data_IF_758893937964
#
_entry.id   IF_758893937964
#
_cell.length_a   1.000
_cell.length_b   1.000
_cell.length_c   1.000
_cell.angle_alpha   90.00
_cell.angle_beta   90.00
_cell.angle_gamma   90.00
#
_symmetry.space_group_name_H-M   'P 1'
#
loop_
_entity.id
_entity.type
_entity.pdbx_description
1 polymer ?
#
# COMPACT_ATOMS: atom_id res chain seq x y z
N UNK A 1 65.99 -23.47 -3.93
CA UNK A 1 65.70 -23.88 -5.14
C UNK A 1 64.64 -24.86 -5.16
N UNK A 2 63.41 -24.60 -5.90
CA UNK A 2 62.29 -24.75 -6.05
C UNK A 2 62.25 -25.57 -7.00
N UNK A 3 61.65 -27.28 -7.65
CA UNK A 3 61.35 -27.52 -7.88
C UNK A 3 60.59 -28.81 -7.73
N UNK A 4 59.45 -28.90 -7.12
CA UNK A 4 58.69 -30.42 -6.92
C UNK A 4 57.79 -30.12 -7.87
N UNK A 5 58.59 -31.02 -9.05
CA UNK A 5 57.75 -31.14 -9.80
C UNK A 5 56.41 -32.37 -9.87
N UNK A 6 55.22 -31.86 -9.36
CA UNK A 6 54.85 -33.17 -9.34
C UNK A 6 54.35 -34.24 -10.39
N UNK A 7 54.67 -35.23 -10.34
CA UNK A 7 54.27 -35.93 -11.23
C UNK A 7 53.08 -36.70 -10.62
N UNK A 8 52.08 -36.68 -10.56
CA UNK A 8 50.86 -37.44 -11.10
C UNK A 8 51.28 -38.59 -11.95
N UNK A 9 50.72 -39.68 -11.28
CA UNK A 9 51.06 -41.20 -11.78
C UNK A 9 49.89 -41.06 -12.72
N UNK A 10 50.16 -41.49 -14.12
CA UNK A 10 49.62 -41.29 -15.23
C UNK A 10 47.83 -42.54 -15.34
N UNK A 11 48.67 -43.51 -14.88
CA UNK A 11 47.29 -43.90 -14.02
C UNK A 11 46.11 -43.38 -12.68
N UNK A 12 46.72 -42.20 -11.97
CA UNK A 12 45.81 -41.40 -11.50
C UNK A 12 44.87 -39.98 -12.27
N UNK A 13 45.69 -39.73 -13.22
CA UNK A 13 45.20 -39.13 -14.27
C UNK A 13 43.93 -39.54 -15.14
N UNK A 14 44.32 -40.36 -15.38
CA UNK A 14 43.22 -41.91 -15.99
C UNK A 14 42.21 -41.96 -15.37
N UNK A 15 42.21 -42.67 -14.04
CA UNK A 15 40.87 -42.21 -12.78
C UNK A 15 40.46 -40.83 -13.10
N UNK A 16 41.20 -39.65 -12.69
CA UNK A 16 40.46 -38.28 -12.31
C UNK A 16 39.50 -38.08 -13.97
N UNK A 17 40.52 -38.44 -15.37
CA UNK A 17 39.25 -38.29 -16.75
C UNK A 17 38.26 -39.50 -16.33
N UNK A 18 37.97 -40.46 -16.02
CA UNK A 18 36.74 -41.13 -16.19
C UNK A 18 35.93 -41.14 -14.83
N UNK A 19 36.40 -40.51 -14.17
CA UNK A 19 35.55 -40.24 -13.00
C UNK A 19 33.87 -38.90 -13.09
N UNK A 20 33.17 -39.12 -12.74
CA UNK A 20 31.85 -37.74 -12.91
C UNK A 20 32.70 -36.53 -12.28
N UNK A 21 32.45 -35.73 -13.36
CA UNK A 21 32.72 -34.21 -13.15
C UNK A 21 32.16 -33.89 -11.83
N UNK A 22 32.72 -33.12 -11.05
CA UNK A 22 32.24 -32.20 -9.77
C UNK A 22 31.36 -31.33 -10.67
N UNK A 23 30.33 -31.07 -9.55
CA UNK A 23 29.10 -29.86 -9.98
C UNK A 23 29.46 -28.86 -10.90
N UNK A 24 30.77 -28.28 -9.76
CA UNK A 24 31.46 -26.89 -10.04
C UNK A 24 31.75 -26.72 -11.94
N UNK A 25 31.74 -27.87 -12.28
CA UNK A 25 32.58 -28.07 -13.80
C UNK A 25 31.49 -28.24 -14.84
N UNK A 26 30.06 -28.21 -14.43
CA UNK A 26 28.91 -27.94 -15.27
C UNK A 26 28.49 -27.04 -15.59
N UNK A 27 27.72 -26.70 -16.88
CA UNK A 27 27.05 -25.16 -16.78
C UNK A 27 26.39 -24.83 -16.16
N UNK A 28 25.03 -26.36 -16.52
CA UNK A 28 23.92 -25.52 -15.43
C UNK A 28 24.12 -26.59 -14.48
N UNK A 29 24.10 -26.40 -13.30
CA UNK A 29 23.55 -26.65 -12.25
C UNK A 29 22.40 -26.14 -11.36
N UNK A 30 21.12 -27.31 -11.54
CA UNK A 30 19.73 -27.36 -10.64
C UNK A 30 20.60 -27.85 -8.97
N UNK A 31 19.84 -27.22 -8.10
CA UNK A 31 19.82 -27.37 -6.65
C UNK A 31 19.80 -28.56 -5.88
N UNK A 32 19.20 -29.43 -6.83
CA UNK A 32 19.50 -31.33 -6.84
C UNK A 32 20.71 -31.73 -7.28
N UNK A 33 21.44 -31.35 -8.15
CA UNK A 33 22.71 -31.46 -8.50
C UNK A 33 23.58 -31.43 -7.44
N UNK A 34 24.10 -30.06 -6.79
CA UNK A 34 24.92 -30.13 -6.16
C UNK A 34 24.47 -30.19 -4.31
N UNK A 35 25.74 -30.27 -3.61
CA UNK A 35 25.02 -30.37 -2.05
C UNK A 35 24.33 -28.94 -1.55
N UNK A 36 23.79 -29.37 -0.25
CA UNK A 36 23.06 -28.86 0.53
C UNK A 36 24.50 -27.45 0.71
N UNK A 37 23.91 -26.21 0.97
CA UNK A 37 25.16 -25.22 1.16
C UNK A 37 26.25 -25.17 0.34
N UNK A 38 26.31 -25.13 -0.63
CA UNK A 38 27.58 -25.70 -1.04
C UNK A 38 27.88 -24.42 -1.47
N UNK A 39 27.19 -23.44 -2.15
CA UNK A 39 27.15 -21.82 -2.24
C UNK A 39 28.23 -20.96 -1.25
N UNK A 40 27.39 -21.18 0.26
CA UNK A 40 28.21 -20.31 1.13
C UNK A 40 29.58 -20.98 1.08
N UNK A 41 30.36 -21.94 1.43
CA UNK A 41 31.56 -22.77 1.55
C UNK A 41 32.27 -22.37 0.38
N UNK A 42 32.30 -22.05 -0.56
CA UNK A 42 33.07 -21.71 -1.53
C UNK A 42 33.13 -20.10 -1.59
N UNK A 43 34.45 -19.93 -1.26
CA UNK A 43 34.28 -18.04 -1.66
C UNK A 43 34.68 -17.32 -3.27
N UNK A 44 35.00 -18.23 -4.05
CA UNK A 44 34.67 -17.76 -5.46
C UNK A 44 34.03 -17.67 -6.97
N UNK A 45 32.70 -17.24 -6.03
CA UNK A 45 31.87 -16.82 -7.34
C UNK A 45 31.66 -15.23 -7.51
N UNK A 46 31.99 -15.07 -8.61
CA UNK A 46 31.62 -13.29 -9.64
C UNK A 46 30.69 -13.55 -10.03
N UNK A 47 29.60 -12.69 -9.77
CA UNK A 47 27.94 -12.68 -10.32
C UNK A 47 27.75 -10.95 -9.88
N UNK A 48 27.39 -10.57 -11.29
CA UNK A 48 27.37 -9.54 -11.37
C UNK A 48 25.71 -8.91 -10.65
N UNK A 49 25.55 -8.07 -9.93
CA UNK A 49 24.30 -7.21 -9.06
C UNK A 49 23.96 -6.52 -9.85
N UNK A 50 22.52 -6.30 -10.73
CA UNK A 50 22.18 -5.43 -10.68
C UNK A 50 21.73 -3.42 -10.14
N UNK A 51 21.74 -3.45 -9.21
CA UNK A 51 21.43 -2.70 -7.90
C UNK A 51 21.91 -2.90 -6.96
N UNK A 52 22.79 -2.50 -6.30
CA UNK A 52 23.45 -2.18 -4.87
C UNK A 52 22.71 -1.49 -3.83
N UNK A 53 21.98 -2.09 -3.08
CA UNK A 53 21.32 -0.50 -1.91
C UNK A 53 22.84 -0.35 -1.03
N UNK A 54 22.68 1.44 -1.14
CA UNK A 54 23.65 1.93 -0.25
C UNK A 54 23.09 2.50 1.32
N UNK A 55 24.03 1.67 2.29
CA UNK A 55 24.09 1.38 3.60
C UNK A 55 24.39 3.14 3.91
N UNK A 56 22.95 3.44 4.91
CA UNK A 56 22.97 4.92 5.18
C UNK A 56 23.92 5.08 6.67
N UNK A 57 25.34 5.81 6.00
CA UNK A 57 26.31 5.98 7.01
C UNK A 57 25.77 6.79 8.37
N UNK A 58 26.76 7.27 9.01
CA UNK A 58 26.18 8.47 9.87
C UNK A 58 26.74 9.78 9.67
N UNK A 59 27.15 9.94 8.77
CA UNK A 59 27.49 10.84 8.03
C UNK A 59 26.09 11.61 7.08
N UNK A 60 25.74 10.86 6.43
CA UNK A 60 24.39 11.42 5.96
C UNK A 60 23.44 11.06 6.84
N UNK A 61 23.42 11.01 7.96
CA UNK A 61 22.11 10.81 9.23
C UNK A 61 22.36 12.47 9.72
N UNK A 62 23.50 12.53 10.14
CA UNK A 62 23.90 14.07 10.64
C UNK A 62 23.67 15.28 9.70
N UNK A 63 23.98 14.59 8.43
CA UNK A 63 23.55 15.79 7.01
C UNK A 63 21.66 15.49 6.97
N UNK A 64 21.01 14.85 6.78
CA UNK A 64 19.42 14.80 7.13
C UNK A 64 18.93 15.10 8.75
N UNK A 65 19.70 15.29 9.72
CA UNK A 65 19.56 16.20 10.81
C UNK A 65 19.94 17.54 10.28
N UNK A 66 21.07 17.91 9.61
CA UNK A 66 21.32 19.11 9.50
C UNK A 66 19.96 19.81 8.43
N UNK A 67 19.67 19.09 7.66
CA UNK A 67 18.40 19.79 6.91
C UNK A 67 17.66 19.71 7.39
N UNK A 68 17.08 18.87 8.46
CA UNK A 68 15.82 19.07 8.73
C UNK A 68 15.44 20.27 9.78
N UNK A 69 16.40 20.38 10.24
CA UNK A 69 16.60 21.42 11.53
C UNK A 69 16.53 22.82 10.41
N UNK A 70 17.12 23.09 9.64
CA UNK A 70 17.10 24.23 8.83
C UNK A 70 15.67 24.11 8.72
N UNK A 71 15.20 23.31 7.80
CA UNK A 71 13.75 23.32 7.39
C UNK A 71 12.74 23.51 8.16
N UNK A 72 12.96 23.18 9.63
CA UNK A 72 11.99 24.05 10.52
C UNK A 72 12.11 24.98 11.12
N UNK A 73 13.16 25.39 11.16
CA UNK A 73 13.56 27.19 11.39
C UNK A 73 12.92 27.88 10.00
N UNK A 74 12.87 27.50 9.26
CA UNK A 74 12.47 28.22 7.30
C UNK A 74 10.86 28.22 7.91
N UNK A 75 10.24 27.36 8.17
CA UNK A 75 9.03 27.28 7.98
C UNK A 75 8.81 26.62 6.85
N UNK A 76 9.42 26.07 6.26
CA UNK A 76 9.13 25.84 4.89
C UNK A 76 9.27 24.42 4.88
N UNK A 77 7.82 23.86 4.68
CA UNK A 77 6.78 22.56 4.26
C UNK A 77 6.50 22.07 3.42
N UNK A 78 6.70 21.22 2.70
CA UNK A 78 5.53 21.05 1.64
C UNK A 78 4.56 20.22 1.85
N UNK A 79 3.84 20.29 2.67
CA UNK A 79 2.39 20.31 3.36
C UNK A 79 1.15 20.55 2.24
N UNK A 80 0.27 19.88 2.10
CA UNK A 80 -0.83 20.06 1.41
C UNK A 80 -1.51 20.99 2.01
N UNK A 81 -1.93 22.22 1.53
CA UNK A 81 -2.96 22.91 2.20
C UNK A 81 -4.45 22.61 1.56
N UNK A 82 -5.19 22.67 2.58
CA UNK A 82 -7.19 22.76 2.24
C UNK A 82 -6.96 23.76 2.50
N UNK A 83 -8.03 23.93 1.01
CA UNK A 83 -9.19 25.19 0.98
C UNK A 83 -10.58 24.46 1.72
N UNK A 84 -10.57 25.64 3.06
CA UNK A 84 -11.47 25.31 4.05
C UNK A 84 -12.65 26.38 3.33
N UNK A 85 -13.55 25.29 2.03
CA UNK A 85 -14.70 26.27 1.70
C UNK A 85 -15.80 26.37 2.72
N UNK A 86 -15.51 27.55 3.52
CA UNK A 86 -16.81 27.89 4.62
C UNK A 86 -18.03 28.04 3.71
N UNK A 87 -18.85 27.21 3.82
CA UNK A 87 -20.04 26.96 3.45
C UNK A 87 -20.64 28.58 4.10
N UNK A 88 -20.65 29.63 3.39
CA UNK A 88 -21.82 30.54 4.14
C UNK A 88 -22.88 30.13 3.85
N UNK A 89 -23.50 29.93 4.84
CA UNK A 89 -24.78 29.71 4.76
C UNK A 89 -25.68 31.21 5.18
N UNK A 90 -25.59 31.79 3.60
CA UNK A 90 -26.76 32.97 3.04
C UNK A 90 -27.56 32.51 3.19
N UNK A 91 -28.43 33.00 4.39
CA UNK A 91 -30.23 32.99 4.49
C UNK A 91 -30.50 33.52 3.65
N UNK A 92 -30.35 32.72 2.37
CA UNK A 92 -31.15 33.37 1.35
C UNK A 92 -32.93 32.63 2.49
N UNK A 93 -33.43 33.38 2.17
CA UNK A 93 -35.22 33.73 2.78
C UNK A 93 -35.59 32.74 1.44
N UNK A 94 -35.58 31.79 1.60
CA UNK A 94 -36.43 30.79 0.83
C UNK A 94 -37.92 30.59 1.02
N UNK A 95 -38.32 31.14 0.15
CA UNK A 95 -39.83 31.36 0.66
C UNK A 95 -40.29 29.97 -0.23
N UNK A 96 -40.26 28.90 1.22
CA UNK A 96 -40.94 27.44 0.33
C UNK A 96 -42.28 27.62 0.08
N UNK A 97 -42.76 28.24 0.01
CA UNK A 97 -44.51 28.26 -0.69
C UNK A 97 -44.08 28.88 -1.93
N UNK A 98 -43.31 29.46 -2.42
CA UNK A 98 -43.12 29.42 -3.91
C UNK A 98 -42.55 28.95 -4.64
N UNK A 99 -42.00 28.28 -3.89
CA UNK A 99 -40.37 27.39 -5.01
C UNK A 99 -41.21 25.96 -4.45
N UNK A 100 -42.27 25.57 -4.49
CA UNK A 100 -43.15 24.40 -3.81
C UNK A 100 -42.74 23.35 -5.45
N UNK A 101 -43.46 23.99 -6.15
CA UNK A 101 -43.39 23.70 -7.67
C UNK A 101 -41.96 23.29 -7.66
N UNK A 102 -41.05 23.77 -7.77
CA UNK A 102 -39.57 23.36 -8.58
C UNK A 102 -38.94 22.67 -7.83
N UNK A 103 -38.98 22.82 -6.49
CA UNK A 103 -38.57 21.17 -5.49
C UNK A 103 -39.15 20.30 -5.60
N UNK A 104 -40.75 20.12 -6.33
CA UNK A 104 -41.54 18.70 -6.28
C UNK A 104 -40.67 18.48 -7.86
N UNK A 105 -40.94 19.13 -8.66
CA UNK A 105 -40.45 18.87 -10.18
C UNK A 105 -38.83 18.20 -10.19
N UNK A 106 -37.93 19.01 -9.01
CA UNK A 106 -36.18 18.76 -9.13
C UNK A 106 -36.24 17.48 -8.20
N UNK A 107 -37.34 16.94 -7.20
CA UNK A 107 -37.11 15.63 -6.42
C UNK A 107 -37.63 14.77 -7.78
N UNK A 108 -38.67 15.06 -8.69
CA UNK A 108 -39.17 14.12 -9.75
C UNK A 108 -38.11 13.76 -10.63
N UNK A 109 -37.49 14.38 -11.29
CA UNK A 109 -36.48 14.34 -12.33
C UNK A 109 -35.07 13.63 -11.72
N UNK A 110 -34.89 13.96 -10.00
CA UNK A 110 -33.83 13.19 -9.38
C UNK A 110 -34.25 12.19 -9.05
N UNK A 111 -35.16 11.59 -9.03
CA UNK A 111 -35.80 10.17 -8.57
C UNK A 111 -36.06 9.47 -10.17
N UNK A 112 -35.91 10.08 -10.96
CA UNK A 112 -36.36 9.49 -12.71
C UNK A 112 -34.48 9.07 -13.25
N UNK A 113 -33.90 9.97 -12.65
CA UNK A 113 -32.45 10.21 -12.84
C UNK A 113 -31.61 8.62 -12.35
N UNK A 114 -32.19 8.91 -11.26
CA UNK A 114 -31.17 7.75 -9.86
C UNK A 114 -32.19 6.15 -10.50
N UNK A 115 -33.47 6.28 -11.39
CA UNK A 115 -33.61 4.87 -12.00
C UNK A 115 -33.14 4.42 -13.26
N UNK A 116 -32.69 5.49 -13.69
CA UNK A 116 -31.67 5.54 -14.99
C UNK A 116 -30.08 5.30 -15.10
N UNK A 117 -29.76 6.08 -14.04
CA UNK A 117 -28.61 5.88 -14.03
C UNK A 117 -28.07 4.46 -12.91
N UNK A 118 -27.24 4.01 -13.23
CA UNK A 118 -26.29 2.74 -12.24
C UNK A 118 -25.43 3.63 -11.44
N UNK A 119 -25.93 4.20 -10.36
CA UNK A 119 -25.30 5.65 -9.74
C UNK A 119 -24.36 4.97 -8.65
N UNK A 120 -24.44 3.34 -8.56
CA UNK A 120 -23.36 2.76 -7.96
C UNK A 120 -21.97 2.76 -8.51
N UNK A 121 -21.69 2.90 -9.99
CA UNK A 121 -20.47 3.48 -10.14
C UNK A 121 -19.82 4.74 -10.29
N UNK A 122 -20.49 5.83 -10.16
CA UNK A 122 -20.07 6.92 -10.18
C UNK A 122 -20.24 7.70 -9.00
N UNK A 123 -19.50 8.08 -7.80
CA UNK A 123 -19.60 8.64 -6.27
C UNK A 123 -20.66 9.68 -6.10
N UNK A 124 -21.39 9.52 -6.80
CA UNK A 124 -22.35 11.08 -6.29
C UNK A 124 -23.44 10.55 -5.20
N UNK A 125 -22.68 11.10 -3.99
CA UNK A 125 -23.68 11.11 -2.87
C UNK A 125 -24.70 12.45 -3.07
N UNK A 126 -25.66 12.68 -3.50
CA UNK A 126 -26.46 13.72 -2.82
C UNK A 126 -26.83 14.36 -1.84
N UNK A 127 -26.31 15.64 -1.68
CA UNK A 127 -26.79 16.35 -0.20
C UNK A 127 -27.50 16.69 0.49
N UNK A 128 -28.93 15.93 0.13
CA UNK A 128 -30.41 16.03 0.62
C UNK A 128 -30.59 15.10 1.20
N UNK A 129 -31.16 15.29 2.63
CA UNK A 129 -31.69 13.89 3.77
C UNK A 129 -33.27 13.84 2.53
N UNK A 130 -32.83 12.54 1.96
CA UNK A 130 -34.38 12.50 0.95
C UNK A 130 -35.27 11.50 2.19
N UNK A 131 -36.52 12.68 2.61
CA UNK A 131 -37.68 12.12 2.85
C UNK A 131 -38.25 11.01 2.04
N UNK A 132 -37.88 9.61 2.14
CA UNK A 132 -39.03 8.58 1.45
C UNK A 132 -40.62 8.79 2.25
N UNK A 133 -41.61 9.64 1.34
CA UNK A 133 -42.95 9.52 1.41
C UNK A 133 -43.17 7.96 1.16
N UNK A 134 -42.83 6.89 2.20
CA UNK A 134 -43.46 5.72 2.31
C UNK A 134 -44.77 5.76 2.54
N UNK A 135 -45.51 5.08 1.50
CA UNK A 135 -47.00 5.31 2.13
C UNK A 135 -47.18 4.07 2.95
N UNK A 136 -47.94 4.64 3.85
CA UNK A 136 -47.93 3.77 5.29
C UNK A 136 -48.64 3.11 5.00
N UNK A 137 -48.34 1.48 4.87
CA UNK A 137 -49.15 0.14 5.33
C UNK A 137 -48.68 0.19 6.44
N UNK A 138 -49.46 -0.21 7.47
CA UNK A 138 -48.93 -0.69 9.50
C UNK A 138 -48.95 -1.93 9.12
N UNK A 139 -47.65 -2.23 8.98
CA UNK A 139 -47.57 -3.76 9.86
C UNK A 139 -46.71 -3.69 11.15
N UNK A 140 -47.10 -3.64 12.34
CA UNK A 140 -46.44 -3.97 13.40
C UNK A 140 -45.65 -5.12 13.55
N UNK A 141 -44.53 -5.05 13.92
CA UNK A 141 -43.27 -6.02 14.54
C UNK A 141 -42.38 -5.94 14.83
N UNK A 142 -42.12 -5.59 16.45
CA UNK A 142 -41.18 -6.23 17.30
C UNK A 142 -39.73 -5.51 16.95
N UNK A 143 -38.96 -4.39 17.02
CA UNK A 143 -37.97 -3.71 17.78
C UNK A 143 -36.92 -5.07 17.85
N UNK A 144 -35.55 -5.05 17.40
CA UNK A 144 -34.77 -6.01 17.58
C UNK A 144 -33.23 -4.77 18.43
N UNK A 145 -32.91 -5.67 19.61
CA UNK A 145 -31.94 -4.44 20.02
C UNK A 145 -30.68 -4.09 19.51
N UNK A 146 -30.29 -2.55 19.95
CA UNK A 146 -28.96 -1.95 19.43
C UNK A 146 -28.28 -2.58 20.35
N UNK A 147 -26.73 -3.13 19.79
CA UNK A 147 -25.85 -3.38 21.05
C UNK A 147 -24.82 -2.13 21.34
N UNK A 148 -25.06 -1.84 22.54
CA UNK A 148 -24.02 -0.94 23.53
C UNK A 148 -22.80 -0.87 22.87
N UNK A 149 -21.93 -0.07 22.44
CA UNK A 149 -20.26 -0.36 22.53
C UNK A 149 -19.71 0.09 23.86
N UNK A 150 -20.49 -0.68 25.14
CA UNK A 150 -20.26 -0.47 26.32
C UNK A 150 -18.80 -1.12 26.72
N UNK A 151 -17.86 -2.00 26.04
CA UNK A 151 -16.65 -2.61 26.17
C UNK A 151 -15.74 -2.16 25.78
N UNK A 152 -15.15 -0.86 25.27
CA UNK A 152 -14.08 -0.95 25.04
C UNK A 152 -13.12 -0.08 25.58
N UNK A 153 -12.80 -1.27 26.42
CA UNK A 153 -11.19 -0.75 27.68
C UNK A 153 -10.31 -0.80 26.96
N UNK A 154 -9.64 0.75 26.80
CA UNK A 154 -8.36 1.51 25.81
C UNK A 154 -8.30 1.79 25.22
N UNK A 155 -8.59 3.14 25.40
CA UNK A 155 -7.96 4.32 24.69
C UNK A 155 -7.56 5.66 25.44
N UNK A 156 -6.37 5.62 26.25
CA UNK A 156 -5.62 6.39 26.82
C UNK A 156 -5.73 7.81 25.83
N UNK A 157 -5.96 8.83 25.96
CA UNK A 157 -5.60 9.90 25.78
C UNK A 157 -4.89 10.82 26.11
N UNK A 158 -3.51 10.96 26.00
CA UNK A 158 -2.46 12.09 26.06
C UNK A 158 -2.95 13.70 26.64
N UNK A 159 -3.06 14.23 27.82
CA UNK A 159 -2.74 15.73 27.63
C UNK A 159 -1.63 16.30 27.80
#
# INVERSE_FOLDING_TARGET
MVKDVNTKSLLEIEKELIKKKDWKYLGEVDKKKRPLNSLLTKNDFSYDVTEQIESISQKQNVEIMKMALLRVREGTFDNYDFTVVEKQEEEIEYNEEENKDVVELYNEIESELLKISDFGSFGFMPDVEIKNYVKNEIKDKRRKNVKSLGNIKNVTVLK
#
